data_IF_514113328067
#
_entry.id   IF_514113328067
#
_cell.length_a   1.000
_cell.length_b   1.000
_cell.length_c   1.000
_cell.angle_alpha   90.00
_cell.angle_beta   90.00
_cell.angle_gamma   90.00
#
_symmetry.space_group_name_H-M   'P 1'
#
loop_
_entity.id
_entity.type
_entity.pdbx_description
1 polymer ?
#
# COMPACT_ATOMS: atom_id res chain seq x y z
N UNK A 1 25.93 -49.32 33.09
CA UNK A 1 24.04 -49.24 32.50
C UNK A 1 23.65 -48.16 32.33
N UNK A 2 24.10 -47.23 31.52
CA UNK A 2 23.44 -46.15 30.86
C UNK A 2 21.87 -45.50 31.15
N UNK A 3 21.97 -44.63 31.88
CA UNK A 3 20.16 -44.61 31.44
C UNK A 3 19.26 -44.42 30.63
N UNK A 4 18.47 -45.46 30.38
CA UNK A 4 17.63 -45.26 28.99
C UNK A 4 16.60 -44.51 29.00
N UNK A 5 16.61 -43.65 30.75
CA UNK A 5 15.30 -43.30 31.20
C UNK A 5 15.89 -41.65 30.70
N UNK A 6 16.87 -41.50 30.86
CA UNK A 6 17.73 -40.14 30.25
C UNK A 6 17.46 -40.10 28.83
N UNK A 7 17.76 -41.18 27.75
CA UNK A 7 17.65 -40.86 26.15
C UNK A 7 16.14 -40.70 25.94
N UNK A 8 15.25 -41.70 26.83
CA UNK A 8 13.96 -41.35 26.43
C UNK A 8 13.43 -39.67 26.76
N UNK A 9 13.72 -39.02 27.43
CA UNK A 9 13.25 -38.52 28.45
C UNK A 9 14.11 -37.07 27.76
N UNK A 10 15.17 -37.07 26.84
CA UNK A 10 15.64 -36.55 26.11
C UNK A 10 15.04 -36.33 24.38
N UNK A 11 14.56 -37.58 24.19
CA UNK A 11 14.17 -37.41 22.77
C UNK A 11 12.76 -36.81 22.96
N UNK A 12 11.75 -37.22 23.94
CA UNK A 12 10.61 -36.48 24.31
C UNK A 12 10.80 -35.20 24.48
N UNK A 13 11.89 -34.58 25.04
CA UNK A 13 11.90 -32.95 25.13
C UNK A 13 12.06 -32.57 23.78
N UNK A 14 13.09 -32.83 23.22
CA UNK A 14 13.57 -32.79 21.45
C UNK A 14 12.42 -32.33 20.79
N UNK A 15 11.30 -33.49 20.92
CA UNK A 15 10.15 -33.93 19.42
C UNK A 15 9.20 -32.43 20.54
N UNK A 16 9.21 -32.71 21.27
CA UNK A 16 7.95 -31.53 21.97
C UNK A 16 8.69 -30.14 22.06
N UNK A 17 10.05 -29.60 21.36
CA UNK A 17 10.42 -28.59 20.67
C UNK A 17 10.26 -28.14 19.40
N UNK A 18 10.65 -29.32 18.75
CA UNK A 18 10.38 -29.03 17.67
C UNK A 18 8.57 -28.96 17.27
N UNK A 19 7.91 -29.66 17.77
CA UNK A 19 6.58 -29.36 17.51
C UNK A 19 6.35 -27.67 17.95
N UNK A 20 6.58 -27.55 19.25
CA UNK A 20 6.12 -25.79 19.81
C UNK A 20 7.30 -24.82 18.78
N UNK A 21 8.05 -25.33 17.96
CA UNK A 21 9.19 -24.30 17.34
C UNK A 21 7.89 -24.48 16.05
N UNK A 22 7.76 -25.55 15.50
CA UNK A 22 6.51 -25.12 14.46
C UNK A 22 5.54 -24.52 14.56
N UNK A 23 4.42 -24.61 15.68
CA UNK A 23 3.26 -23.95 16.30
C UNK A 23 3.91 -22.06 16.06
N UNK A 24 5.30 -22.32 16.25
CA UNK A 24 5.81 -20.40 16.43
C UNK A 24 5.40 -20.24 15.17
N UNK A 25 6.19 -20.61 14.13
CA UNK A 25 6.56 -20.67 13.12
C UNK A 25 5.26 -20.22 12.29
N UNK A 26 4.09 -21.63 12.69
CA UNK A 26 2.80 -21.04 11.83
C UNK A 26 2.06 -19.73 11.91
N UNK A 27 1.97 -19.60 13.99
CA UNK A 27 1.39 -18.49 13.79
C UNK A 27 2.34 -17.41 13.40
N UNK A 28 3.41 -17.40 13.44
CA UNK A 28 4.02 -16.01 12.52
C UNK A 28 3.85 -15.86 11.19
N UNK A 29 2.91 -16.92 10.39
CA UNK A 29 3.04 -16.90 9.23
C UNK A 29 1.17 -16.83 9.45
N UNK A 30 0.25 -17.13 10.27
CA UNK A 30 -0.79 -16.95 10.16
C UNK A 30 -0.68 -15.20 10.77
N UNK A 31 -0.54 -14.67 11.13
CA UNK A 31 -0.60 -13.45 11.23
C UNK A 31 -0.21 -12.28 10.22
N UNK A 32 0.52 -13.02 9.67
CA UNK A 32 1.65 -12.15 8.19
C UNK A 32 0.06 -11.95 7.05
N UNK A 33 -1.36 -12.13 6.75
CA UNK A 33 -1.95 -12.19 6.22
C UNK A 33 -2.56 -10.28 6.51
N UNK A 34 -2.71 -9.66 5.85
CA UNK A 34 -3.31 -8.00 5.84
C UNK A 34 -4.82 -8.37 5.39
N UNK A 35 -5.67 -8.19 6.28
CA UNK A 35 -7.40 -8.41 6.39
C UNK A 35 -7.67 -7.36 5.21
N UNK A 36 -7.32 -7.54 4.03
CA UNK A 36 -8.38 -6.65 3.04
C UNK A 36 -10.40 -7.53 3.64
N UNK A 37 -10.65 -6.97 4.23
CA UNK A 37 -12.01 -7.20 4.86
C UNK A 37 -13.16 -6.84 3.41
N UNK A 38 -13.32 -7.39 2.53
CA UNK A 38 -14.22 -7.45 1.64
C UNK A 38 -14.92 -8.68 2.00
N UNK A 39 -16.71 -8.34 2.49
CA UNK A 39 -17.27 -9.34 2.52
C UNK A 39 -17.87 -9.54 1.40
N UNK A 40 -18.43 -10.64 1.01
CA UNK A 40 -18.92 -11.21 -0.09
C UNK A 40 -18.08 -11.21 -1.48
N UNK A 41 -18.08 -12.19 -2.16
CA UNK A 41 -18.72 -13.62 -2.66
C UNK A 41 -17.71 -14.48 -2.97
N UNK A 42 -18.48 -15.88 -2.58
CA UNK A 42 -17.64 -16.93 -3.38
C UNK A 42 -18.12 -17.03 -4.86
N UNK A 43 -16.61 -17.00 -5.78
CA UNK A 43 -17.20 -17.06 -6.85
C UNK A 43 -15.08 -17.84 -7.19
N UNK A 44 -14.70 -19.10 -7.54
CA UNK A 44 -14.22 -19.19 -7.83
C UNK A 44 -13.43 -18.93 -9.38
N UNK A 45 -12.68 -18.46 -9.56
CA UNK A 45 -11.21 -19.15 -10.90
C UNK A 45 -9.96 -18.38 -10.12
N UNK A 46 -9.38 -20.01 -10.37
CA UNK A 46 -7.79 -20.13 -11.36
C UNK A 46 -7.16 -18.81 -11.74
N UNK A 47 -6.05 -18.32 -11.28
CA UNK A 47 -5.13 -17.97 -12.05
C UNK A 47 -3.44 -17.92 -11.44
N UNK A 48 -2.60 -18.96 -11.48
CA UNK A 48 -1.35 -18.77 -11.36
C UNK A 48 -0.69 -17.74 -11.71
N UNK A 49 0.14 -17.18 -10.94
CA UNK A 49 1.26 -16.07 -11.06
C UNK A 49 2.11 -15.73 -10.12
N UNK A 50 4.05 -16.01 -10.38
CA UNK A 50 4.23 -15.81 -8.79
C UNK A 50 4.88 -14.53 -8.51
N UNK A 51 4.84 -14.54 -7.29
CA UNK A 51 5.12 -12.72 -6.69
C UNK A 51 6.82 -12.56 -6.81
N UNK A 52 6.92 -11.06 -7.79
CA UNK A 52 7.96 -10.56 -7.72
C UNK A 52 7.68 -9.17 -7.23
N UNK A 53 8.19 -9.33 -5.78
CA UNK A 53 9.46 -8.01 -5.18
C UNK A 53 8.61 -6.60 -5.16
N UNK A 54 8.27 -6.41 -3.71
CA UNK A 54 8.26 -5.22 -3.04
C UNK A 54 7.65 -4.15 -3.56
N UNK A 55 6.53 -4.39 -2.94
CA UNK A 55 5.43 -3.14 -3.33
C UNK A 55 5.70 -2.10 -2.04
N UNK A 56 6.31 -1.07 -2.01
CA UNK A 56 6.25 0.06 -1.01
C UNK A 56 4.20 0.21 -0.93
N UNK A 57 3.90 -0.16 0.45
CA UNK A 57 2.56 0.40 0.74
C UNK A 57 3.11 1.57 1.12
N UNK A 58 2.09 2.30 0.27
CA UNK A 58 1.61 3.84 0.08
C UNK A 58 -0.13 3.12 0.89
N UNK A 59 0.02 4.18 2.02
CA UNK A 59 -1.10 4.11 2.81
C UNK A 59 -2.64 4.77 2.16
N UNK A 60 -3.10 4.11 1.45
CA UNK A 60 -4.37 3.96 1.14
C UNK A 60 -5.63 4.28 1.88
N UNK A 61 -5.39 6.09 2.55
CA UNK A 61 -6.46 6.55 3.27
C UNK A 61 -7.31 6.04 2.67
N UNK A 62 -8.59 4.75 3.15
CA UNK A 62 -10.18 5.01 2.99
C UNK A 62 -10.82 5.20 4.23
N UNK A 63 -10.68 6.78 3.71
CA UNK A 63 -11.65 7.67 4.99
C UNK A 63 -12.78 7.17 4.88
N UNK A 64 -13.45 6.41 5.43
CA UNK A 64 -14.40 6.47 6.36
C UNK A 64 -15.24 7.64 6.88
N UNK A 65 -15.92 8.43 6.39
CA UNK A 65 -17.01 8.93 6.85
C UNK A 65 -17.73 10.47 5.53
N UNK A 66 -18.90 9.66 5.65
CA UNK A 66 -19.95 10.84 5.17
C UNK A 66 -19.36 12.37 5.40
N UNK A 67 -19.10 12.55 4.41
CA UNK A 67 -19.23 13.83 3.60
C UNK A 67 -19.42 13.91 1.79
N UNK A 68 -20.49 14.23 1.52
CA UNK A 68 -20.70 14.38 -0.11
C UNK A 68 -19.77 15.26 -1.26
N UNK A 69 -18.42 15.35 -0.46
CA UNK A 69 -17.16 16.45 -1.40
C UNK A 69 -16.33 15.48 -1.72
N UNK A 70 -16.48 15.46 -3.67
CA UNK A 70 -15.68 15.09 -4.28
C UNK A 70 -14.60 15.60 -4.04
N UNK A 71 -13.89 14.71 -4.11
CA UNK A 71 -12.13 15.07 -3.69
C UNK A 71 -11.62 15.75 -5.05
N UNK A 72 -10.70 16.91 -5.20
CA UNK A 72 -10.53 17.67 -6.00
C UNK A 72 -8.85 16.15 -6.37
N UNK A 73 -9.16 16.15 -7.84
CA UNK A 73 -7.66 15.08 -8.45
C UNK A 73 -7.10 15.78 -8.84
N UNK A 74 -5.70 15.99 -8.86
CA UNK A 74 -4.61 16.54 -9.82
C UNK A 74 -3.81 15.43 -10.16
N UNK A 75 -2.61 15.54 -11.12
CA UNK A 75 -1.69 14.90 -11.38
C UNK A 75 -0.81 16.19 -11.60
N UNK A 76 0.77 15.55 -11.24
CA UNK A 76 1.60 15.87 -11.03
C UNK A 76 2.93 15.04 -11.88
N UNK A 77 3.13 15.44 -13.21
CA UNK A 77 3.78 15.25 -14.17
C UNK A 77 4.96 16.16 -14.70
N UNK A 78 6.19 15.84 -15.24
CA UNK A 78 7.20 16.82 -15.18
C UNK A 78 7.31 18.06 -15.07
N UNK A 79 7.24 18.25 -13.59
CA UNK A 79 6.79 19.36 -13.15
C UNK A 79 6.07 20.47 -13.15
N UNK A 80 5.27 19.95 -13.85
CA UNK A 80 3.69 20.40 -13.85
C UNK A 80 1.99 19.67 -13.08
N UNK A 81 1.21 20.84 -13.14
CA UNK A 81 0.27 19.84 -12.18
C UNK A 81 -1.46 20.01 -13.24
N UNK A 82 -1.88 19.33 -13.59
CA UNK A 82 -2.87 18.68 -14.27
C UNK A 82 -4.06 18.43 -13.28
N UNK A 83 -5.34 19.24 -14.06
CA UNK A 83 -6.84 18.18 -13.26
C UNK A 83 -6.79 17.30 -14.35
N UNK A 84 -8.27 17.35 -13.85
CA UNK A 84 -9.14 16.16 -14.59
C UNK A 84 -9.16 16.08 -15.77
N UNK A 85 -9.24 16.93 -16.24
CA UNK A 85 -9.16 17.77 -18.26
C UNK A 85 -8.01 17.91 -18.81
N UNK A 86 -6.94 17.28 -18.16
CA UNK A 86 -5.72 17.00 -18.35
C UNK A 86 -5.24 18.48 -18.88
N UNK A 87 -5.97 19.58 -18.40
CA UNK A 87 -5.52 21.31 -18.31
C UNK A 87 -4.42 21.63 -17.07
N UNK A 88 -3.21 22.10 -17.51
CA UNK A 88 -2.35 22.37 -16.98
C UNK A 88 -3.00 23.83 -15.84
N UNK A 89 -3.14 23.20 -14.37
CA UNK A 89 -3.09 23.89 -13.28
C UNK A 89 -2.25 24.05 -12.16
N UNK A 90 -2.16 25.58 -11.68
CA UNK A 90 -1.51 26.08 -10.67
C UNK A 90 -1.54 24.90 -9.10
N UNK A 91 -1.16 25.07 -8.44
CA UNK A 91 -0.92 24.36 -6.82
C UNK A 91 -1.77 25.48 -6.11
N UNK A 92 -1.78 26.24 -6.38
CA UNK A 92 -2.49 26.99 -5.33
C UNK A 92 -4.34 27.35 -5.59
N UNK A 93 -4.13 26.28 -6.91
CA UNK A 93 -5.95 26.43 -7.68
C UNK A 93 -6.74 25.54 -6.83
N UNK A 94 -6.02 24.72 -6.21
CA UNK A 94 -7.04 23.78 -5.60
C UNK A 94 -7.84 24.52 -4.06
N UNK A 95 -8.49 23.90 -3.58
CA UNK A 95 -9.80 24.50 -2.78
C UNK A 95 -9.39 23.93 -1.54
N UNK A 96 -9.30 24.97 -0.60
CA UNK A 96 -8.76 24.35 0.93
C UNK A 96 -9.66 23.72 1.77
N UNK A 97 -11.16 23.85 1.34
CA UNK A 97 -12.39 23.15 2.05
C UNK A 97 -12.32 22.06 1.45
N UNK A 98 -12.01 21.19 0.45
CA UNK A 98 -12.13 20.01 -0.43
C UNK A 98 -10.88 19.05 0.06
N UNK A 99 -10.60 17.76 0.14
CA UNK A 99 -10.12 17.10 0.20
C UNK A 99 -9.10 16.72 -1.45
N UNK A 100 -7.81 17.15 -1.45
CA UNK A 100 -7.03 17.19 -2.76
C UNK A 100 -6.28 16.26 -3.26
N UNK A 101 -6.80 15.41 -3.93
CA UNK A 101 -5.53 14.04 -4.24
C UNK A 101 -4.71 13.98 -5.33
N UNK A 102 -3.20 14.37 -4.82
CA UNK A 102 -2.10 14.45 -6.01
C UNK A 102 -1.68 13.22 -6.59
N UNK A 103 -1.52 12.84 -7.84
CA UNK A 103 -0.90 11.73 -8.40
C UNK A 103 0.43 11.79 -8.77
N UNK A 104 1.13 10.92 -8.21
CA UNK A 104 2.98 11.36 -8.72
C UNK A 104 3.54 10.12 -9.73
N UNK A 105 4.41 10.48 -10.14
CA UNK A 105 5.39 9.50 -10.80
C UNK A 105 5.65 8.78 -9.70
N UNK A 106 6.00 7.36 -10.16
CA UNK A 106 6.51 6.26 -9.29
C UNK A 106 7.84 6.43 -9.30
N UNK A 107 8.73 7.01 -10.39
CA UNK A 107 9.90 7.73 -10.92
C UNK A 107 10.42 9.06 -10.02
N UNK A 108 9.32 9.64 -9.11
CA UNK A 108 9.70 10.80 -8.58
C UNK A 108 10.52 10.91 -7.31
N UNK A 109 11.32 11.55 -7.13
CA UNK A 109 12.24 11.31 -5.81
C UNK A 109 11.61 12.20 -4.96
N UNK A 110 11.72 11.26 -4.13
CA UNK A 110 11.14 12.19 -2.29
C UNK A 110 11.10 13.22 -1.97
N UNK A 111 12.20 14.20 -1.99
CA UNK A 111 12.22 15.85 -2.03
C UNK A 111 11.39 16.21 -2.63
N UNK A 112 11.16 15.68 -3.97
CA UNK A 112 10.53 16.97 -4.87
C UNK A 112 8.80 16.28 -4.36
N UNK A 113 8.48 15.40 -3.87
CA UNK A 113 7.30 15.02 -3.25
C UNK A 113 7.11 16.26 -2.27
N UNK A 114 8.05 16.57 -1.55
CA UNK A 114 8.03 16.63 -0.21
C UNK A 114 7.76 18.69 -0.54
N UNK A 115 8.64 18.80 -1.60
CA UNK A 115 8.40 20.35 -1.91
C UNK A 115 7.32 20.84 -2.63
N UNK A 116 6.79 18.97 -3.49
CA UNK A 116 5.05 19.66 -3.71
C UNK A 116 4.29 20.16 -2.92
N UNK A 117 4.21 19.10 -1.65
CA UNK A 117 3.50 19.27 -0.47
C UNK A 117 3.25 20.27 0.17
N UNK A 118 4.70 21.26 0.11
CA UNK A 118 5.14 22.36 0.30
C UNK A 118 4.29 23.28 0.14
N UNK A 119 4.67 23.60 -1.44
CA UNK A 119 4.33 24.73 -2.61
C UNK A 119 2.21 24.22 -2.17
N UNK A 120 1.62 23.28 -2.56
CA UNK A 120 0.40 22.87 -2.67
C UNK A 120 -0.13 23.78 -1.38
N UNK A 121 0.62 23.76 -0.10
CA UNK A 121 0.20 24.05 1.49
C UNK A 121 -1.29 23.92 1.68
N UNK A 122 -1.88 22.72 1.29
CA UNK A 122 -2.96 22.36 1.72
C UNK A 122 -3.32 20.88 3.00
N UNK A 123 -4.38 21.46 3.56
CA UNK A 123 -4.40 21.10 4.91
C UNK A 123 -5.01 19.51 4.85
N UNK A 124 -5.18 19.09 3.75
CA UNK A 124 -5.90 18.08 3.28
C UNK A 124 -5.47 17.09 1.98
N UNK A 125 -3.85 16.84 2.06
CA UNK A 125 -3.20 16.70 0.58
C UNK A 125 -2.81 15.38 0.85
N UNK A 126 -3.55 14.54 -0.14
CA UNK A 126 -3.28 12.79 -0.17
C UNK A 126 -2.26 12.73 -1.19
N UNK A 127 -1.32 12.06 -1.23
CA UNK A 127 -0.24 11.54 -2.39
C UNK A 127 -0.73 10.40 -2.64
N UNK A 128 -1.17 9.87 -4.25
CA UNK A 128 -1.02 8.84 -4.57
C UNK A 128 -0.08 8.70 -5.65
N UNK A 129 0.33 7.40 -6.10
CA UNK A 129 0.86 6.96 -7.60
C UNK A 129 0.16 7.01 -8.67
N UNK A 130 1.10 7.71 -9.62
CA UNK A 130 -0.03 7.51 -11.51
C UNK A 130 -0.08 5.97 -11.36
N UNK A 131 -1.04 5.72 -12.38
CA UNK A 131 -1.02 4.47 -12.69
C UNK A 131 -0.62 4.18 -14.35
N UNK A 132 -0.07 3.12 -14.57
CA UNK A 132 0.47 2.82 -15.62
C UNK A 132 0.19 3.57 -17.33
N UNK A 133 -1.80 3.26 -17.17
CA UNK A 133 -2.36 3.98 -17.94
C UNK A 133 -2.17 5.79 -17.76
N UNK A 134 -2.25 6.31 -16.34
CA UNK A 134 -1.85 8.17 -17.08
C UNK A 134 -1.40 7.91 -17.36
N UNK A 135 0.21 7.43 -16.57
CA UNK A 135 1.54 7.75 -16.97
C UNK A 135 1.68 8.26 -18.89
N UNK A 136 1.21 6.72 -19.35
CA UNK A 136 1.16 6.29 -20.99
C UNK A 136 0.06 7.92 -21.26
N UNK A 137 -0.87 8.38 -20.95
CA UNK A 137 -1.52 9.32 -21.81
C UNK A 137 -0.66 10.81 -20.98
N UNK A 138 -0.22 11.10 -20.02
CA UNK A 138 0.35 12.63 -20.12
C UNK A 138 1.66 12.43 -20.51
N UNK A 139 2.35 11.20 -21.39
CA UNK A 139 3.84 11.20 -21.57
C UNK A 139 3.28 11.61 -23.33
N UNK A 140 1.80 11.64 -23.91
CA UNK A 140 1.43 11.57 -25.07
C UNK A 140 0.53 12.69 -24.86
N UNK A 141 0.67 13.94 -24.07
CA UNK A 141 0.38 15.29 -24.29
C UNK A 141 1.40 16.45 -24.93
#
# INVERSE_FOLDING_TARGET
>A
MVDSATHAMTEVALGLSMSFFSLLILALLSFQLPQNSENGVVQQMQNSRPPTESTLQVSSHKGSSESSETPQLGFYFAGRLYDQTLASVEPDSFRADKPVIIAVSKSLPFADIMALRERANHPNLFITLLTEEWQQRLENL
#
